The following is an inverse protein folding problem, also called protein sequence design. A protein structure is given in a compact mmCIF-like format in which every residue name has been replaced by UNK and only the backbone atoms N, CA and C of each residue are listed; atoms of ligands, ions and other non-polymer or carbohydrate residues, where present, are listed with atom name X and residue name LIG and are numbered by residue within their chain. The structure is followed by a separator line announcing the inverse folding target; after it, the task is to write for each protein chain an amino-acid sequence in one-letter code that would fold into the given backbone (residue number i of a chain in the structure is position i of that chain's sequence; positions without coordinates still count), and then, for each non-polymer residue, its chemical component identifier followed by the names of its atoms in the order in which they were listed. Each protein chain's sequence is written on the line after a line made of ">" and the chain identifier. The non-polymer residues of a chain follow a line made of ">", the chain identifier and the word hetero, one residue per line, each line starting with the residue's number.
data_IF_919247241256
#
_entry.id   IF_919247241256
#
_cell.length_a   1.000
_cell.length_b   1.000
_cell.length_c   1.000
_cell.angle_alpha   90.00
_cell.angle_beta   90.00
_cell.angle_gamma   90.00
#
_symmetry.space_group_name_H-M   'P 1'
#
loop_
_entity.id
_entity.type
_entity.pdbx_description
1 polymer ?
#
# COMPACT_ATOMS: atom_id res chain seq x y z
N UNK A 1 17.01 32.20 -4.26
CA UNK A 1 17.57 30.20 -4.62
C UNK A 1 16.12 29.65 -5.03
N UNK A 2 15.48 29.52 -6.40
CA UNK A 2 14.38 29.09 -6.78
C UNK A 2 13.98 28.01 -6.62
N UNK A 3 12.85 27.45 -5.79
CA UNK A 3 12.51 25.81 -5.57
C UNK A 3 11.75 25.58 -6.71
N UNK A 4 12.19 24.92 -7.45
CA UNK A 4 11.41 24.13 -8.38
C UNK A 4 10.71 23.76 -7.97
N UNK A 5 9.04 24.12 -7.54
CA UNK A 5 7.86 23.59 -7.81
C UNK A 5 7.93 22.97 -9.23
N UNK A 6 7.33 21.32 -8.94
CA UNK A 6 7.29 20.50 -9.97
C UNK A 6 5.76 20.26 -9.73
N UNK A 7 5.18 21.12 -10.45
CA UNK A 7 3.97 21.35 -10.98
C UNK A 7 4.03 20.23 -12.21
N UNK A 8 3.58 18.75 -12.00
CA UNK A 8 3.31 18.24 -12.74
C UNK A 8 1.93 18.55 -13.50
N UNK A 9 1.59 19.46 -14.38
CA UNK A 9 0.60 19.47 -15.30
C UNK A 9 0.45 18.62 -16.14
N UNK A 10 0.29 17.40 -15.87
CA UNK A 10 0.04 16.67 -16.99
C UNK A 10 -0.95 16.41 -17.40
N UNK A 11 -1.67 17.30 -17.76
CA UNK A 11 -3.04 17.51 -18.55
C UNK A 11 -3.03 15.75 -19.71
N UNK A 12 -1.80 15.97 -20.52
CA UNK A 12 -1.34 14.47 -21.24
C UNK A 12 -2.08 13.27 -20.70
N UNK A 13 -2.12 13.03 -19.52
CA UNK A 13 -2.34 11.57 -19.27
C UNK A 13 -3.70 11.36 -18.43
N UNK A 14 -4.67 12.51 -18.66
CA UNK A 14 -5.55 12.69 -18.26
C UNK A 14 -6.27 12.70 -16.41
N UNK A 15 -4.96 12.92 -15.92
CA UNK A 15 -4.74 13.45 -14.40
C UNK A 15 -5.36 14.84 -13.85
N UNK A 16 -6.33 14.94 -12.76
CA UNK A 16 -6.19 16.25 -12.03
C UNK A 16 -5.28 16.20 -11.07
N UNK A 17 -4.41 17.01 -11.30
CA UNK A 17 -3.10 17.46 -10.26
C UNK A 17 -3.59 18.38 -9.59
N UNK A 18 -3.66 18.13 -7.73
CA UNK A 18 -3.49 19.12 -6.80
C UNK A 18 -2.48 19.18 -6.06
N UNK A 19 -1.92 20.61 -5.78
CA UNK A 19 -0.77 20.62 -5.24
C UNK A 19 -0.78 21.17 -3.61
N UNK A 20 -0.06 20.80 -2.80
CA UNK A 20 -0.04 21.49 -1.47
C UNK A 20 1.40 21.92 -1.47
N UNK A 21 1.72 23.00 -0.89
CA UNK A 21 3.30 23.44 -0.08
C UNK A 21 3.46 22.41 1.08
N UNK A 22 3.05 22.22 1.97
CA UNK A 22 3.21 22.24 3.73
C UNK A 22 2.04 20.77 3.77
N UNK A 23 2.87 20.39 5.09
CA UNK A 23 2.07 19.01 5.66
C UNK A 23 0.44 19.96 6.10
N UNK A 24 0.12 20.91 6.47
CA UNK A 24 -1.05 21.18 6.65
C UNK A 24 -2.20 21.79 6.10
N UNK A 25 -1.92 22.69 4.66
CA UNK A 25 -2.11 22.45 3.14
C UNK A 25 -2.29 21.30 3.01
N UNK A 26 -1.88 20.00 3.30
CA UNK A 26 -1.69 18.45 2.12
C UNK A 26 -3.12 17.89 2.93
N UNK A 27 -2.74 17.77 4.26
CA UNK A 27 -3.86 17.53 4.52
C UNK A 27 -5.34 18.39 4.91
N UNK A 28 -5.50 19.49 4.95
CA UNK A 28 -6.89 20.26 4.51
C UNK A 28 -6.99 19.62 2.82
N UNK A 29 -6.31 19.42 1.87
CA UNK A 29 -6.80 19.49 0.84
C UNK A 29 -7.12 17.91 0.54
N UNK A 30 -6.58 17.04 1.18
CA UNK A 30 -7.14 15.43 1.51
C UNK A 30 -8.51 15.48 2.02
N UNK A 31 -8.76 16.35 2.75
CA UNK A 31 -9.88 16.38 3.80
C UNK A 31 -10.95 16.88 2.60
N UNK A 32 -10.55 17.61 2.25
CA UNK A 32 -11.62 18.51 1.16
C UNK A 32 -12.23 17.94 -0.17
N UNK A 33 -11.20 17.31 -0.89
CA UNK A 33 -11.22 16.76 -2.10
C UNK A 33 -11.20 15.26 -2.21
N UNK A 34 -10.97 14.41 -1.35
CA UNK A 34 -10.86 13.19 -1.50
C UNK A 34 -9.86 12.61 -2.91
N UNK A 35 -8.25 12.37 -2.59
CA UNK A 35 -7.76 12.31 -3.94
C UNK A 35 -7.90 10.65 -4.02
N UNK A 36 -7.67 10.30 -5.33
CA UNK A 36 -7.84 8.82 -5.63
C UNK A 36 -6.11 8.16 -5.19
N UNK A 37 -5.39 9.33 -5.53
CA UNK A 37 -3.63 8.86 -4.86
C UNK A 37 -3.06 9.89 -4.68
N UNK A 38 -2.03 10.04 -3.36
CA UNK A 38 -1.05 11.02 -3.39
C UNK A 38 0.11 10.95 -3.45
N UNK A 39 1.09 11.71 -3.91
CA UNK A 39 2.21 11.53 -4.31
C UNK A 39 2.83 12.83 -2.98
N UNK A 40 3.79 12.00 -1.66
CA UNK A 40 4.42 12.79 -0.79
C UNK A 40 5.82 13.04 -1.17
N UNK A 41 6.55 14.18 -0.79
CA UNK A 41 8.10 14.38 -0.39
C UNK A 41 7.62 13.88 1.10
N UNK A 42 8.39 13.45 1.52
CA UNK A 42 8.93 13.59 3.06
C UNK A 42 9.64 14.55 3.52
N UNK A 43 10.40 16.00 2.60
CA UNK A 43 10.93 17.17 3.03
C UNK A 43 9.85 18.59 3.22
N UNK A 44 9.18 17.77 3.67
CA UNK A 44 8.07 18.98 4.19
C UNK A 44 8.59 20.12 5.08
N UNK A 45 8.45 21.65 4.54
CA UNK A 45 9.09 22.52 5.41
C UNK A 45 8.19 23.02 6.67
N UNK A 46 6.96 22.27 6.92
CA UNK A 46 6.93 22.66 8.57
C UNK A 46 6.87 21.41 8.91
N UNK A 47 6.81 20.00 8.92
CA UNK A 47 6.45 19.27 9.38
C UNK A 47 7.01 17.66 8.66
N UNK A 48 7.78 16.61 9.26
CA UNK A 48 8.03 15.23 8.79
C UNK A 48 6.94 14.79 7.79
N UNK A 49 6.89 14.77 6.43
CA UNK A 49 6.14 13.38 5.53
C UNK A 49 5.84 12.56 6.11
N UNK A 50 6.21 12.13 7.39
CA UNK A 50 5.81 10.33 7.93
C UNK A 50 4.83 10.83 9.02
N UNK A 51 4.32 12.01 9.53
CA UNK A 51 3.25 12.91 10.24
C UNK A 51 1.93 12.93 9.54
N UNK A 52 2.26 13.24 8.21
CA UNK A 52 1.06 13.15 7.29
C UNK A 52 0.33 11.98 6.84
N UNK A 53 1.69 10.92 6.95
CA UNK A 53 1.14 9.82 6.04
C UNK A 53 0.35 9.60 7.65
N UNK A 54 0.97 9.29 8.78
CA UNK A 54 -0.10 8.75 9.94
C UNK A 54 -1.36 9.37 10.12
N UNK A 55 -1.59 10.59 10.06
CA UNK A 55 -2.58 11.83 9.85
C UNK A 55 -3.40 10.96 8.95
N UNK A 56 -2.92 10.96 7.50
CA UNK A 56 -4.15 10.12 6.69
C UNK A 56 -4.60 8.73 6.96
N UNK A 57 -3.59 8.08 7.04
CA UNK A 57 -4.13 6.79 7.57
C UNK A 57 -4.96 6.22 8.61
N UNK A 58 -5.60 7.40 9.89
CA UNK A 58 -6.43 7.16 10.63
C UNK A 58 -7.69 7.21 9.70
N UNK A 59 -8.03 7.93 8.77
CA UNK A 59 -9.43 8.05 8.19
C UNK A 59 -9.35 7.24 6.86
N UNK A 60 -8.13 7.33 6.15
CA UNK A 60 -8.01 6.37 4.84
C UNK A 60 -7.11 5.47 4.26
N UNK A 61 -7.63 4.81 3.63
CA UNK A 61 -6.51 3.44 2.88
C UNK A 61 -5.66 4.53 1.32
N UNK A 62 -6.68 5.16 0.63
CA UNK A 62 -5.90 5.62 -0.43
C UNK A 62 -4.25 5.55 -0.52
N UNK A 63 -3.89 5.14 -1.97
CA UNK A 63 -2.45 5.04 -2.31
C UNK A 63 -1.91 6.27 -1.94
N UNK A 64 -0.36 6.22 -1.11
CA UNK A 64 0.57 7.16 -1.06
C UNK A 64 1.78 6.78 -1.57
N UNK A 65 2.40 7.06 -2.30
CA UNK A 65 3.26 7.25 -3.29
C UNK A 65 4.43 8.57 -2.72
N UNK A 66 5.85 7.90 -1.84
CA UNK A 66 6.50 8.86 -1.24
C UNK A 66 7.65 8.95 -2.24
N UNK A 67 8.01 10.47 -2.47
CA UNK A 67 9.57 10.41 -3.17
C UNK A 67 10.37 11.04 -2.44
N UNK A 68 11.26 10.71 -2.14
CA UNK A 68 12.28 11.24 -1.21
C UNK A 68 14.12 10.98 -1.59
N UNK A 69 14.20 12.62 -1.15
CA UNK A 69 16.05 12.57 -1.49
C UNK A 69 17.02 11.58 -0.40
N UNK A 70 15.73 11.03 0.57
CA UNK A 70 16.58 10.24 1.85
C UNK A 70 16.80 8.76 0.95
N UNK A 71 17.93 7.93 1.06
CA UNK A 71 18.12 7.10 0.77
C UNK A 71 18.21 5.51 1.41
N UNK A 72 18.43 5.99 2.78
CA UNK A 72 18.54 4.91 3.68
C UNK A 72 17.50 4.23 3.89
N UNK A 73 17.80 2.97 4.17
CA UNK A 73 17.03 1.65 4.06
C UNK A 73 16.17 1.63 5.08
N UNK A 74 16.43 2.55 6.52
CA UNK A 74 15.87 2.74 7.54
C UNK A 74 14.54 3.89 7.50
N UNK A 75 15.04 4.64 6.65
CA UNK A 75 13.80 5.56 5.86
C UNK A 75 12.80 4.51 4.99
N UNK A 76 13.57 4.31 4.33
CA UNK A 76 12.13 3.07 3.33
C UNK A 76 11.44 2.49 4.29
N UNK A 77 11.94 1.63 5.02
CA UNK A 77 11.32 0.67 6.01
C UNK A 77 10.40 2.00 6.94
N UNK A 78 10.60 3.12 7.25
CA UNK A 78 9.56 4.07 8.57
C UNK A 78 8.60 4.37 7.43
N UNK A 79 8.94 4.50 6.35
CA UNK A 79 7.98 5.24 5.61
C UNK A 79 6.39 3.77 5.34
N UNK A 80 7.59 2.84 4.82
CA UNK A 80 6.06 1.77 4.84
C UNK A 80 5.52 1.47 5.73
N UNK A 81 6.29 1.42 6.43
CA UNK A 81 5.65 0.98 8.03
C UNK A 81 4.41 2.41 8.42
N UNK A 82 4.74 3.18 8.30
CA UNK A 82 3.67 3.92 8.32
C UNK A 82 2.72 3.72 7.52
N UNK A 83 2.96 3.24 6.68
CA UNK A 83 1.55 2.90 5.58
C UNK A 83 1.81 3.74 4.15
N UNK A 84 3.19 4.21 4.01
CA UNK A 84 3.23 4.21 2.31
C UNK A 84 3.15 2.70 1.59
N UNK A 85 2.29 2.98 0.36
CA UNK A 85 1.84 2.05 -0.62
C UNK A 85 3.22 2.21 -1.06
N UNK A 86 4.20 2.86 -1.63
CA UNK A 86 5.69 2.84 -2.17
C UNK A 86 6.62 4.11 -2.20
N UNK A 87 7.90 3.99 -2.29
CA UNK A 87 8.93 4.75 -2.10
C UNK A 87 9.75 4.48 -3.21
N UNK A 88 10.06 5.82 -4.01
CA UNK A 88 10.70 6.22 -4.53
C UNK A 88 12.21 7.02 -4.82
N UNK A 89 13.35 7.09 -4.90
CA UNK A 89 14.05 7.63 -4.36
C UNK A 89 14.52 8.69 -5.55
N UNK A 90 14.95 9.78 -5.29
CA UNK A 90 15.27 11.35 -6.11
C UNK A 90 17.03 10.73 -5.97
N UNK A 91 17.08 11.22 -7.94
CA UNK A 91 16.52 11.22 -8.79
C UNK A 91 15.72 9.94 -9.25
N UNK A 92 14.60 9.86 -9.69
CA UNK A 92 14.02 9.39 -10.24
C UNK A 92 13.10 9.98 -12.23
N UNK A 93 12.93 9.20 -12.73
CA UNK A 93 12.89 8.91 -14.19
C UNK A 93 10.89 9.27 -14.02
N UNK A 94 11.13 10.17 -14.75
CA UNK A 94 9.26 10.86 -15.28
C UNK A 94 8.31 9.63 -15.59
N UNK A 95 8.81 8.43 -16.49
CA UNK A 95 8.60 7.39 -17.19
C UNK A 95 8.02 6.59 -15.76
N UNK A 96 8.94 5.89 -14.56
CA UNK A 96 9.29 5.18 -13.46
C UNK A 96 8.11 6.19 -12.96
N UNK A 97 7.75 7.18 -12.26
CA UNK A 97 6.66 7.88 -11.34
C UNK A 97 5.28 7.40 -12.45
N UNK A 98 5.23 7.55 -13.02
CA UNK A 98 4.21 7.41 -13.73
C UNK A 98 3.65 5.90 -14.23
N UNK A 99 4.71 5.13 -14.26
CA UNK A 99 4.34 3.70 -14.04
C UNK A 99 3.81 3.39 -12.77
N UNK A 100 4.33 3.51 -12.08
CA UNK A 100 4.24 3.38 -10.28
C UNK A 100 2.53 3.82 -9.94
N UNK A 101 2.57 5.36 -10.24
CA UNK A 101 0.81 5.98 -10.32
C UNK A 101 -0.40 5.05 -10.98
N UNK A 102 -0.01 4.98 -12.05
CA UNK A 102 -0.78 3.79 -12.69
C UNK A 102 -0.82 2.51 -12.42
N UNK A 103 0.42 1.97 -11.65
CA UNK A 103 0.21 0.56 -11.02
C UNK A 103 -0.90 0.76 -9.54
N UNK A 104 -0.39 1.99 -8.61
CA UNK A 104 -1.20 2.00 -7.64
C UNK A 104 -2.38 2.55 -7.97
N UNK A 105 -3.14 3.70 -8.82
CA UNK A 105 -4.43 3.30 -9.24
C UNK A 105 -5.31 2.41 -9.64
N UNK A 106 -4.60 1.66 -11.02
CA UNK A 106 -4.91 0.40 -10.65
C UNK A 106 -5.40 -0.43 -10.09
N UNK A 107 -4.55 -0.71 -8.94
CA UNK A 107 -4.90 -1.23 -7.58
C UNK A 107 -5.55 -1.11 -6.72
N UNK A 108 -6.34 0.22 -6.94
CA UNK A 108 -7.16 0.94 -6.10
C UNK A 108 -8.54 0.26 -6.92
N UNK A 109 -8.16 0.48 -8.17
CA UNK A 109 -9.58 0.74 -9.74
C UNK A 109 -9.75 -0.72 -9.66
N UNK A 110 -8.68 -1.40 -9.15
CA UNK A 110 -9.08 -3.02 -10.01
C UNK A 110 -9.74 -4.04 -8.52
N UNK A 111 -9.83 -3.21 -7.56
CA UNK A 111 -10.75 -3.76 -6.96
C UNK A 111 -12.50 -3.64 -7.02
N UNK A 112 -13.16 -3.15 -8.67
CA UNK A 112 -14.02 -3.00 -9.18
C UNK A 112 -13.92 -3.99 -10.54
N UNK A 113 -12.63 -3.87 -11.48
CA UNK A 113 -13.09 -4.73 -12.83
C UNK A 113 -11.66 -5.49 -13.14
N UNK A 114 -10.99 -6.31 -12.21
CA UNK A 114 -10.49 -7.51 -12.57
C UNK A 114 -11.36 -8.72 -12.09
N UNK A 115 -11.47 -9.68 -13.17
CA UNK A 115 -12.19 -10.99 -13.38
C UNK A 115 -12.19 -11.55 -12.09
N UNK A 116 -13.34 -11.95 -11.41
CA UNK A 116 -13.36 -12.98 -10.22
C UNK A 116 -12.50 -12.90 -8.86
N UNK A 117 -12.45 -11.78 -8.45
CA UNK A 117 -13.07 -11.98 -7.05
C UNK A 117 -13.89 -12.20 -6.55
N UNK A 118 -14.10 -13.89 -6.08
CA UNK A 118 -14.85 -14.74 -5.87
C UNK A 118 -15.99 -13.00 -4.91
N UNK A 119 -17.28 -13.00 -5.37
CA UNK A 119 -18.33 -12.02 -4.91
C UNK A 119 -18.48 -12.94 -3.77
N UNK A 120 -18.57 -12.29 -2.76
CA UNK A 120 -18.85 -12.85 -0.89
C UNK A 120 -17.98 -12.75 -0.28
N UNK A 121 -17.74 -13.82 0.97
CA UNK A 121 -16.79 -14.04 1.88
C UNK A 121 -15.62 -15.05 2.17
N UNK A 122 -14.57 -14.42 2.26
CA UNK A 122 -13.57 -15.73 2.67
C UNK A 122 -13.83 -16.41 4.28
N UNK A 123 -13.73 -17.09 4.93
CA UNK A 123 -13.61 -17.29 6.52
C UNK A 123 -12.69 -18.41 6.08
N UNK A 124 -11.90 -18.12 7.28
CA UNK A 124 -10.90 -19.29 7.70
C UNK A 124 -10.86 -18.72 9.48
N UNK A 125 -11.35 -19.54 10.33
CA UNK A 125 -11.61 -19.71 11.57
C UNK A 125 -12.52 -18.49 12.28
N UNK A 126 -11.50 -17.31 13.02
CA UNK A 126 -12.22 -16.13 13.33
C UNK A 126 -11.75 -15.23 12.58
N UNK A 127 -10.99 -15.47 11.23
CA UNK A 127 -11.01 -14.76 9.72
C UNK A 127 -11.79 -14.66 8.88
N UNK A 128 -12.51 -13.42 8.85
CA UNK A 128 -13.26 -13.04 7.79
C UNK A 128 -13.12 -11.93 6.44
N UNK A 129 -13.15 -12.35 5.10
CA UNK A 129 -12.61 -11.49 4.61
C UNK A 129 -13.82 -10.89 3.46
N UNK A 130 -14.71 -10.14 3.87
CA UNK A 130 -15.69 -9.33 2.71
C UNK A 130 -15.45 -8.96 1.99
N UNK A 131 -15.14 -9.10 0.27
CA UNK A 131 -14.52 -8.68 -0.67
C UNK A 131 -15.32 -7.54 -1.63
N UNK A 132 -16.91 -8.10 -1.36
CA UNK A 132 -17.42 -6.86 -2.01
C UNK A 132 -17.21 -5.32 -1.16
N UNK A 133 -17.51 -5.26 0.41
CA UNK A 133 -16.98 -4.15 0.86
C UNK A 133 -15.89 -3.85 1.47
N UNK A 134 -14.59 -4.73 1.43
CA UNK A 134 -13.35 -4.72 1.13
C UNK A 134 -12.97 -4.59 3.16
N UNK A 135 -13.47 -5.36 3.88
CA UNK A 135 -13.81 -5.64 5.09
C UNK A 135 -12.91 -6.60 5.32
N UNK A 136 -11.55 -6.78 6.27
CA UNK A 136 -11.37 -8.15 6.82
C UNK A 136 -11.20 -7.46 8.75
N UNK A 137 -12.01 -8.90 9.00
CA UNK A 137 -12.32 -9.09 10.34
C UNK A 137 -11.82 -10.08 11.05
N UNK A 138 -11.72 -10.40 12.35
CA UNK A 138 -11.24 -10.81 13.22
C UNK A 138 -12.22 -11.00 14.29
N UNK A 139 -13.02 -12.07 14.76
CA UNK A 139 -13.81 -12.71 15.15
C UNK A 139 -15.40 -11.14 15.43
N UNK A 140 -15.02 -10.75 14.47
CA UNK A 140 -16.27 -9.59 13.94
C UNK A 140 -15.87 -8.40 14.18
N UNK A 141 -14.92 -8.09 14.78
CA UNK A 141 -14.16 -6.79 15.15
C UNK A 141 -12.95 -6.47 13.59
N UNK A 142 -13.55 -5.48 12.97
CA UNK A 142 -13.04 -5.18 11.90
C UNK A 142 -11.33 -4.76 12.15
N UNK A 143 -10.81 -5.05 11.15
CA UNK A 143 -9.40 -4.85 10.90
C UNK A 143 -8.75 -3.32 10.16
N UNK A 144 -8.20 -2.51 10.09
CA UNK A 144 -7.77 -1.64 9.79
C UNK A 144 -6.65 -2.02 9.03
N UNK A 145 -6.86 -2.45 7.69
CA UNK A 145 -5.84 -2.44 6.71
C UNK A 145 -5.58 -1.01 5.60
N UNK A 146 -4.39 -0.90 5.17
CA UNK A 146 -3.94 -0.17 3.78
C UNK A 146 -4.20 -0.88 2.59
N UNK A 147 -4.70 -0.18 2.02
CA UNK A 147 -4.52 -0.64 0.36
C UNK A 147 -3.37 -1.78 0.10
N UNK A 148 -2.60 -1.75 0.01
CA UNK A 148 -1.64 -2.79 0.17
C UNK A 148 -1.39 -3.87 1.37
N UNK A 149 -1.65 -3.25 2.34
CA UNK A 149 -2.15 -4.83 3.33
C UNK A 149 -3.25 -5.71 2.77
N UNK A 150 -4.40 -4.58 2.54
CA UNK A 150 -5.47 -5.14 2.21
C UNK A 150 -5.32 -6.33 0.94
N UNK A 151 -4.74 -5.63 -0.62
CA UNK A 151 -4.38 -6.54 -1.82
C UNK A 151 -3.72 -7.66 -1.28
N UNK A 152 -2.59 -7.67 -0.47
CA UNK A 152 -1.75 -8.93 0.08
C UNK A 152 -2.43 -9.77 0.44
N UNK A 153 -3.73 -9.58 1.42
CA UNK A 153 -4.76 -10.51 2.66
C UNK A 153 -5.46 -11.23 1.31
N UNK A 154 -6.20 -9.98 0.08
CA UNK A 154 -6.74 -10.37 -0.80
C UNK A 154 -6.44 -11.76 -1.53
N UNK A 155 -5.55 -11.32 -2.30
CA UNK A 155 -4.33 -12.34 -3.12
C UNK A 155 -4.30 -13.55 -2.38
N UNK A 156 -3.63 -13.39 -1.15
CA UNK A 156 -3.68 -14.77 -0.59
C UNK A 156 -4.98 -15.71 -0.64
N UNK A 157 -5.72 -14.83 0.06
CA UNK A 157 -7.18 -15.21 0.49
C UNK A 157 -7.75 -16.17 -0.83
N UNK A 158 -7.34 -15.33 -2.21
CA UNK A 158 -8.20 -16.26 -3.23
C UNK A 158 -7.36 -17.20 -3.61
N UNK A 159 -6.50 -17.48 -3.17
CA UNK A 159 -5.30 -18.71 -3.50
C UNK A 159 -4.84 -19.46 -2.24
N UNK A 160 -6.19 -19.28 -1.11
CA UNK A 160 -5.80 -20.46 0.20
C UNK A 160 -5.23 -21.61 -0.04
N UNK A 161 -4.67 -22.33 0.83
CA UNK A 161 -4.19 -23.37 0.90
C UNK A 161 -2.87 -23.45 -0.36
N UNK A 162 -2.64 -22.61 -1.24
CA UNK A 162 -1.36 -22.39 -1.88
C UNK A 162 -0.21 -21.20 -1.86
N UNK A 163 0.49 -22.11 -1.75
CA UNK A 163 2.01 -21.02 -1.90
C UNK A 163 2.12 -20.05 -2.89
N UNK A 164 1.95 -18.92 -2.59
CA UNK A 164 2.54 -18.02 -3.45
C UNK A 164 3.60 -16.85 -3.46
N UNK A 165 4.68 -17.50 -4.71
CA UNK A 165 6.22 -17.15 -4.52
C UNK A 165 6.45 -15.92 -3.99
N UNK A 166 7.33 -14.92 -3.37
CA UNK A 166 7.40 -13.89 -3.50
C UNK A 166 7.44 -12.91 -4.79
N UNK A 167 8.24 -13.43 -5.74
CA UNK A 167 7.83 -12.74 -7.01
C UNK A 167 6.82 -12.81 -7.64
N UNK A 168 5.96 -13.50 -7.34
CA UNK A 168 4.22 -13.69 -8.39
C UNK A 168 4.00 -12.68 -7.10
N UNK A 169 3.94 -12.83 -6.05
CA UNK A 169 2.80 -11.60 -4.80
C UNK A 169 3.18 -10.08 -5.36
N UNK A 170 4.74 -9.90 -5.34
CA UNK A 170 5.43 -8.35 -5.96
C UNK A 170 4.63 -8.29 -7.25
N UNK A 171 5.17 -8.86 -7.93
CA UNK A 171 4.32 -8.73 -9.67
C UNK A 171 2.72 -8.83 -9.53
N UNK A 172 1.89 -8.97 -8.50
CA UNK A 172 0.38 -8.98 -8.52
C UNK A 172 0.52 -7.43 -7.62
N UNK A 173 0.60 -7.15 -6.58
CA UNK A 173 0.67 -6.25 -5.86
C UNK A 173 0.99 -5.03 -6.67
N UNK A 174 2.36 -4.82 -7.01
CA UNK A 174 3.07 -3.59 -7.43
C UNK A 174 2.92 -3.55 -8.81
N UNK A 175 2.77 -4.17 -9.34
CA UNK A 175 2.87 -4.25 -11.22
C UNK A 175 4.10 -4.36 -11.92
N UNK A 176 5.24 -4.53 -11.21
CA UNK A 176 6.62 -4.68 -11.39
C UNK A 176 7.81 -6.02 -10.99
N UNK A 177 8.62 -6.06 -11.95
CA UNK A 177 9.66 -6.74 -11.09
C UNK A 177 10.53 -5.74 -10.64
N UNK A 178 10.19 -5.52 -9.45
CA UNK A 178 11.31 -4.82 -8.23
C UNK A 178 12.44 -5.27 -7.31
N UNK A 179 13.34 -4.82 -7.74
CA UNK A 179 14.54 -5.53 -6.86
C UNK A 179 14.35 -5.58 -5.46
N UNK A 180 13.70 -4.12 -4.55
CA UNK A 180 13.09 -3.98 -3.74
C UNK A 180 12.26 -4.98 -2.94
N UNK A 181 11.32 -5.50 -4.21
CA UNK A 181 10.09 -5.63 -3.80
C UNK A 181 9.57 -7.29 -2.96
N UNK A 182 10.85 -7.87 -2.62
CA UNK A 182 10.64 -8.95 -1.89
C UNK A 182 10.68 -8.32 -0.20
N UNK A 183 11.62 -7.80 -0.03
CA UNK A 183 11.88 -6.55 0.92
C UNK A 183 10.54 -5.50 1.69
N UNK A 184 9.80 -4.57 0.42
CA UNK A 184 8.66 -4.36 0.79
C UNK A 184 7.92 -5.54 1.33
N UNK A 185 7.40 -5.97 0.78
CA UNK A 185 6.60 -7.41 0.93
C UNK A 185 6.48 -7.78 2.42
N UNK A 186 7.89 -8.16 2.98
CA UNK A 186 8.45 -8.43 4.27
C UNK A 186 7.58 -7.29 5.06
N UNK A 187 7.96 -6.27 5.36
CA UNK A 187 7.72 -5.58 6.06
C UNK A 187 6.15 -5.01 6.26
N UNK A 188 5.10 -5.24 4.52
CA UNK A 188 3.69 -5.22 4.85
C UNK A 188 3.31 -6.46 5.51
N UNK A 189 3.96 -7.40 5.19
CA UNK A 189 3.41 -8.81 5.81
C UNK A 189 3.73 -8.45 7.52
N UNK A 190 4.78 -8.13 8.07
CA UNK A 190 4.65 -7.86 9.66
C UNK A 190 3.55 -6.98 10.15
N UNK A 191 3.78 -5.73 9.46
CA UNK A 191 1.94 -5.19 9.53
C UNK A 191 1.33 -5.53 9.61
N UNK A 192 0.97 -7.19 8.86
CA UNK A 192 -0.11 -7.63 8.48
C UNK A 192 -0.82 -8.47 9.56
N UNK A 193 0.59 -8.74 9.74
CA UNK A 193 0.26 -10.43 11.18
C UNK A 193 0.30 -9.45 12.28
N UNK A 194 0.56 -8.34 12.86
CA UNK A 194 0.57 -7.61 13.83
C UNK A 194 -0.66 -6.90 14.26
N UNK A 195 -1.78 -6.57 12.62
CA UNK A 195 -2.72 -6.21 12.54
C UNK A 195 -3.43 -7.04 13.33
N UNK A 196 -3.43 -8.22 12.36
CA UNK A 196 -4.41 -9.25 12.54
C UNK A 196 -3.79 -10.16 14.29
N UNK A 197 -3.54 -9.24 15.17
CA UNK A 197 -3.11 -9.48 16.23
C UNK A 197 -2.15 -11.23 16.49
N UNK A 198 -1.41 -11.62 15.62
CA UNK A 198 -0.33 -12.55 15.47
C UNK A 198 0.29 -12.50 16.06
N UNK A 199 0.89 -13.38 17.17
CA UNK A 199 2.31 -13.21 17.75
C UNK A 199 3.61 -13.73 17.25
N UNK A 200 5.02 -13.08 17.34
CA UNK A 200 5.97 -13.49 16.59
C UNK A 200 6.40 -14.87 16.59
N UNK A 201 6.49 -15.60 15.54
CA UNK A 201 6.64 -17.24 15.72
C UNK A 201 5.15 -17.73 15.11
N UNK A 202 4.73 -17.39 15.70
CA UNK A 202 2.98 -17.69 15.47
C UNK A 202 2.33 -18.12 14.06
N UNK A 203 2.49 -19.21 13.76
CA UNK A 203 1.55 -19.32 12.63
C UNK A 203 0.29 -19.48 12.58
N UNK A 204 -0.60 -18.21 11.95
CA UNK A 204 -1.90 -18.40 12.48
C UNK A 204 -2.21 -17.67 10.94
N UNK A 205 -3.29 -17.94 10.45
CA UNK A 205 -3.97 -17.75 8.68
C UNK A 205 -2.81 -17.01 7.78
N UNK A 206 -1.65 -16.99 8.21
CA UNK A 206 -0.27 -16.47 6.72
C UNK A 206 0.46 -17.29 7.22
N UNK A 207 0.76 -18.29 6.36
CA UNK A 207 2.06 -19.33 6.80
C UNK A 207 3.09 -18.36 5.80
N UNK A 208 4.43 -18.65 6.20
CA UNK A 208 5.82 -18.34 5.91
C UNK A 208 5.97 -19.66 5.18
N UNK A 209 6.49 -20.13 4.12
CA UNK A 209 7.36 -20.87 3.18
C UNK A 209 8.61 -20.60 3.04
N UNK A 210 9.58 -21.18 4.11
CA UNK A 210 11.10 -20.01 3.81
C UNK A 210 11.96 -20.19 2.75
N UNK A 211 11.87 -18.94 1.90
CA UNK A 211 12.89 -18.80 0.55
C UNK A 211 11.58 -18.92 -0.08
N UNK A 212 10.48 -19.26 -0.17
CA UNK A 212 9.27 -19.58 -1.46
C UNK A 212 8.39 -18.40 -1.19
N UNK A 213 7.63 -17.93 -0.37
CA UNK A 213 7.08 -17.12 -0.45
C UNK A 213 5.72 -17.12 0.54
N UNK A 214 4.53 -16.72 0.33
CA UNK A 214 3.55 -17.09 1.38
C UNK A 214 1.98 -17.82 1.29
N UNK A 215 1.42 -18.41 2.23
CA UNK A 215 0.40 -19.11 2.18
C UNK A 215 -0.95 -18.70 3.00
N UNK A 216 -2.01 -18.55 2.44
CA UNK A 216 -2.99 -18.40 3.51
C UNK A 216 -3.68 -19.85 3.71
N UNK A 217 -4.08 -20.26 5.54
CA UNK A 217 -4.57 -20.95 5.29
C UNK A 217 -6.30 -21.20 5.16
N UNK A 218 -6.74 -22.29 4.53
CA UNK A 218 -7.96 -22.71 4.58
C UNK A 218 -9.01 -23.43 5.23
N UNK A 219 -8.57 -23.34 6.87
CA UNK A 219 -8.89 -24.11 8.20
C UNK A 219 -9.72 -23.09 8.63
#
# INVERSE_FOLDING_TARGET
>A
RRQRQMCIRDSTNGYKVMTAENCEQGIFMFLSHNPDLIILDLGLPDRDGLEFIKAVRRSDVNPIIVLSARTTEKDKISALDCGANDYITKPFGTGELLARVRAALRNSRHSSVMGSVPGGKFISGDLEIDYDRRIVSIGGNKICLTQTEYNIVALLSEHSGKVLTYAAIVKAVWGVSDPGGTKKLQVNMANIRKKLGVRPGEQKYILNELGVGYRMTDE
#
